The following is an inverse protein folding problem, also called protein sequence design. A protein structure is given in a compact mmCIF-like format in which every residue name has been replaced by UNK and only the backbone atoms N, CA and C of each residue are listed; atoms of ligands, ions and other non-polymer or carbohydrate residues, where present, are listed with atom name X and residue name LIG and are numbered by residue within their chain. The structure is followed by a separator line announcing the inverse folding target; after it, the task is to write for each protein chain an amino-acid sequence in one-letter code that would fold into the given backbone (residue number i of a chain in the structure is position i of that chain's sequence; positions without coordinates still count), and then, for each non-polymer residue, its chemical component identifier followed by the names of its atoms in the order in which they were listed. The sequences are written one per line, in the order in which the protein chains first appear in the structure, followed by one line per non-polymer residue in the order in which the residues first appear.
data_IF_317734584075
#
_entry.id   IF_317734584075
#
_cell.length_a   1.000
_cell.length_b   1.000
_cell.length_c   1.000
_cell.angle_alpha   90.00
_cell.angle_beta   90.00
_cell.angle_gamma   90.00
#
_symmetry.space_group_name_H-M   'P 1'
#
loop_
_entity.id
_entity.type
_entity.pdbx_description
1 polymer ?
#
# COMPACT_ATOMS: atom_id res chain seq x y z
N UNK A 1 -27.60 -17.24 -46.46
CA UNK A 1 -26.93 -16.09 -46.71
C UNK A 1 -26.32 -14.79 -46.12
N UNK A 2 -27.40 -13.99 -45.91
CA UNK A 2 -27.31 -12.83 -45.31
C UNK A 2 -26.61 -13.03 -43.45
N UNK A 3 -27.11 -13.52 -42.96
CA UNK A 3 -26.42 -13.78 -41.74
C UNK A 3 -24.96 -14.17 -41.53
N UNK A 4 -24.61 -14.94 -42.27
CA UNK A 4 -23.14 -14.99 -42.39
C UNK A 4 -21.97 -13.87 -42.68
N UNK A 5 -22.76 -13.06 -43.11
CA UNK A 5 -21.88 -11.57 -43.65
C UNK A 5 -21.32 -11.22 -42.03
N UNK A 6 -23.21 -10.53 -41.52
CA UNK A 6 -23.17 -10.32 -40.10
C UNK A 6 -22.29 -10.61 -39.49
N UNK A 7 -21.65 -11.93 -39.38
CA UNK A 7 -21.21 -12.52 -38.33
C UNK A 7 -20.31 -12.70 -38.36
N UNK A 8 -19.58 -12.44 -39.53
CA UNK A 8 -18.31 -12.20 -39.89
C UNK A 8 -17.47 -10.62 -39.90
N UNK A 9 -18.29 -9.38 -39.82
CA UNK A 9 -18.38 -8.06 -39.48
C UNK A 9 -17.97 -8.21 -37.54
N UNK A 10 -18.90 -9.14 -36.71
CA UNK A 10 -19.06 -9.37 -35.73
C UNK A 10 -17.55 -9.96 -34.93
N UNK A 11 -17.00 -10.65 -35.59
CA UNK A 11 -16.04 -11.38 -35.18
C UNK A 11 -14.53 -10.13 -35.40
N UNK A 12 -14.88 -9.77 -36.78
CA UNK A 12 -13.52 -8.61 -36.87
C UNK A 12 -13.51 -7.81 -35.87
N UNK A 13 -14.88 -7.36 -35.73
CA UNK A 13 -14.93 -5.99 -34.56
C UNK A 13 -14.13 -6.78 -33.86
N UNK A 14 -14.59 -7.95 -32.60
CA UNK A 14 -14.17 -8.40 -31.60
C UNK A 14 -12.57 -8.61 -31.69
N UNK A 15 -11.73 -9.11 -32.70
CA UNK A 15 -10.27 -8.78 -32.48
C UNK A 15 -9.61 -7.66 -32.24
N UNK A 16 -10.36 -6.34 -32.55
CA UNK A 16 -9.74 -5.06 -32.64
C UNK A 16 -10.15 -4.43 -31.57
N UNK A 17 -10.72 -4.94 -30.67
CA UNK A 17 -11.04 -4.82 -29.29
C UNK A 17 -10.02 -5.13 -28.14
N UNK A 18 -8.93 -3.50 -27.99
CA UNK A 18 -7.60 -3.70 -27.10
C UNK A 18 -8.07 -3.73 -25.70
N UNK A 19 -7.91 -4.44 -25.29
CA UNK A 19 -8.50 -4.61 -23.25
C UNK A 19 -7.17 -4.20 -22.71
N UNK A 20 -7.03 -3.17 -21.81
CA UNK A 20 -6.03 -3.14 -20.75
C UNK A 20 -6.66 -3.19 -19.69
N UNK A 21 -6.27 -4.16 -18.60
CA UNK A 21 -6.62 -4.97 -17.48
C UNK A 21 -5.16 -3.99 -16.49
N UNK A 22 -5.76 -3.67 -15.24
CA UNK A 22 -5.19 -3.01 -13.93
C UNK A 22 -4.28 -3.82 -13.94
N UNK A 23 -3.20 -4.43 -14.36
CA UNK A 23 -1.73 -4.88 -13.59
C UNK A 23 -1.44 -3.78 -12.62
N UNK A 24 -1.42 -3.54 -12.01
CA UNK A 24 -0.60 -3.08 -10.70
C UNK A 24 0.33 -3.53 -10.11
N UNK A 25 1.23 -3.98 -10.84
CA UNK A 25 2.77 -4.26 -10.25
C UNK A 25 2.91 -3.51 -8.98
N UNK A 26 3.77 -4.12 -7.89
CA UNK A 26 4.21 -2.74 -6.65
C UNK A 26 5.28 -2.11 -7.65
N UNK A 27 6.17 -2.76 -8.59
CA UNK A 27 6.90 -1.99 -9.08
C UNK A 27 8.25 -1.27 -8.54
N UNK A 28 9.50 -0.63 -8.92
CA UNK A 28 9.96 -0.08 -8.44
C UNK A 28 10.01 1.35 -8.70
N UNK A 29 10.14 2.09 -7.83
CA UNK A 29 9.97 3.74 -7.72
C UNK A 29 10.70 4.35 -8.85
N UNK A 30 10.19 4.66 -9.80
CA UNK A 30 10.82 5.74 -10.65
C UNK A 30 11.21 7.59 -10.61
N UNK A 31 12.54 7.65 -11.09
CA UNK A 31 12.58 9.41 -11.38
C UNK A 31 11.32 9.80 -11.71
N UNK A 32 11.25 9.84 -12.52
CA UNK A 32 10.09 9.83 -13.88
C UNK A 32 8.66 10.33 -12.57
N UNK A 33 8.53 9.07 -11.76
CA UNK A 33 7.31 8.89 -10.69
C UNK A 33 7.95 10.07 -9.47
N UNK A 34 8.75 10.14 -9.34
CA UNK A 34 9.33 11.58 -8.22
C UNK A 34 8.80 12.54 -9.32
N UNK A 35 9.18 12.86 -10.72
CA UNK A 35 9.30 14.25 -10.81
C UNK A 35 7.85 14.83 -11.33
N UNK A 36 6.64 13.64 -11.01
CA UNK A 36 5.40 14.46 -11.08
C UNK A 36 5.30 15.10 -10.02
N UNK A 37 5.55 16.49 -9.87
CA UNK A 37 4.89 17.53 -8.65
C UNK A 37 3.36 17.76 -8.33
N UNK A 38 2.60 16.84 -9.47
CA UNK A 38 0.77 17.32 -10.10
C UNK A 38 0.60 16.10 -10.04
N UNK A 39 -0.66 15.45 -9.57
CA UNK A 39 -1.43 14.73 -10.11
C UNK A 39 -1.93 14.76 -11.09
N UNK A 40 -2.17 13.74 -12.42
CA UNK A 40 -2.80 13.92 -13.69
C UNK A 40 -3.83 14.30 -13.83
N UNK A 41 -4.60 13.93 -13.12
CA UNK A 41 -6.31 13.93 -12.89
C UNK A 41 -6.81 14.89 -12.13
N UNK A 42 -6.30 15.54 -11.56
CA UNK A 42 -6.60 15.94 -10.05
C UNK A 42 -5.69 17.16 -9.73
N UNK A 43 -5.60 18.46 -10.19
CA UNK A 43 -4.02 19.40 -9.70
C UNK A 43 -4.40 19.83 -8.39
N UNK A 44 -5.89 19.55 -7.61
CA UNK A 44 -6.13 20.03 -6.17
C UNK A 44 -5.43 18.94 -5.49
N UNK A 45 -5.35 17.68 -5.92
CA UNK A 45 -5.03 16.50 -4.76
C UNK A 45 -3.63 16.74 -3.77
N UNK A 46 -3.94 16.75 -3.00
CA UNK A 46 -2.75 16.40 -2.02
C UNK A 46 -1.68 15.45 -2.18
N UNK A 47 -2.75 14.23 -2.02
CA UNK A 47 -1.94 12.82 -2.16
C UNK A 47 -2.91 11.93 -3.38
N UNK A 48 -2.45 10.93 -3.41
CA UNK A 48 -2.79 9.85 -4.51
C UNK A 48 -2.36 8.84 -3.68
N UNK A 49 -2.93 7.25 -3.71
CA UNK A 49 -2.80 5.75 -3.97
C UNK A 49 -2.42 5.55 -5.48
N UNK A 50 -1.06 4.94 -5.01
CA UNK A 50 -0.17 4.56 -6.30
C UNK A 50 -0.43 3.23 -6.25
N UNK A 51 -0.19 2.81 -5.23
CA UNK A 51 -0.71 1.06 -5.52
C UNK A 51 -1.54 0.57 -3.92
N UNK A 52 -2.01 -0.44 -4.06
CA UNK A 52 -3.04 -0.77 -3.03
C UNK A 52 -3.56 -2.64 -3.13
N UNK A 53 -2.32 -3.15 -1.78
CA UNK A 53 -2.78 -4.65 -2.16
C UNK A 53 -3.56 -5.28 -1.34
N UNK A 54 -4.35 -5.77 -0.81
CA UNK A 54 -4.44 -6.79 0.55
C UNK A 54 -4.52 -7.72 0.14
N UNK A 55 -4.67 -8.98 1.08
CA UNK A 55 -4.40 -10.27 0.91
C UNK A 55 -4.77 -10.99 2.26
N UNK A 56 -5.84 -12.01 2.51
CA UNK A 56 -6.16 -12.51 3.75
C UNK A 56 -5.67 -13.87 2.94
N UNK A 57 -5.29 -14.86 3.85
CA UNK A 57 -5.67 -16.20 3.96
C UNK A 57 -5.59 -17.17 5.20
N UNK A 58 -5.34 -18.20 4.91
CA UNK A 58 -5.32 -19.44 6.27
C UNK A 58 -3.92 -20.06 6.31
N UNK A 59 -2.90 -19.91 7.13
CA UNK A 59 -2.02 -21.50 7.39
C UNK A 59 -2.44 -22.29 8.32
N UNK A 60 -2.19 -23.36 7.92
CA UNK A 60 -2.40 -24.80 9.31
C UNK A 60 -0.44 -24.91 9.62
N UNK A 61 -1.01 -24.98 11.42
CA UNK A 61 0.48 -25.29 11.60
C UNK A 61 -0.19 -26.65 12.70
N UNK A 62 0.70 -27.54 12.18
CA UNK A 62 0.42 -29.00 13.41
C UNK A 62 0.66 -29.01 14.36
N UNK A 63 -0.28 -28.96 15.18
CA UNK A 63 -0.36 -29.20 16.71
C UNK A 63 -1.04 -27.60 17.18
N UNK A 64 -1.66 -26.16 16.48
CA UNK A 64 -1.79 -24.72 16.68
C UNK A 64 -2.90 -24.46 16.18
N UNK A 65 -2.95 -25.60 14.87
CA UNK A 65 -4.91 -25.23 14.15
C UNK A 65 -4.43 -24.31 13.31
N UNK A 66 -5.34 -23.16 12.60
CA UNK A 66 -5.69 -22.56 12.00
C UNK A 66 -5.23 -20.89 12.08
N UNK A 67 -4.09 -20.19 11.21
CA UNK A 67 -3.93 -18.81 11.36
C UNK A 67 -4.70 -18.15 10.59
N UNK A 68 -5.30 -16.94 10.69
CA UNK A 68 -5.40 -16.42 9.73
C UNK A 68 -4.34 -15.13 9.81
N UNK A 69 -3.80 -14.67 8.24
CA UNK A 69 -2.87 -14.11 7.96
C UNK A 69 -3.88 -12.83 7.31
N UNK A 70 -3.27 -11.80 7.48
CA UNK A 70 -3.20 -10.16 6.61
C UNK A 70 -2.20 -9.17 6.07
N UNK A 71 -2.01 -9.61 4.91
CA UNK A 71 -0.88 -8.45 4.18
C UNK A 71 -1.55 -7.26 3.75
N UNK A 72 -1.03 -6.47 4.10
CA UNK A 72 -1.36 -5.15 3.18
C UNK A 72 -0.22 -4.67 2.82
N UNK A 73 -0.10 -3.91 1.25
CA UNK A 73 1.09 -3.40 0.89
C UNK A 73 0.00 -2.13 0.33
N UNK A 74 0.83 -0.99 0.83
CA UNK A 74 -0.05 0.31 0.14
C UNK A 74 1.23 1.57 -0.31
N UNK A 75 1.01 1.64 -1.27
CA UNK A 75 2.38 3.11 -1.83
C UNK A 75 1.11 4.33 -2.10
N UNK A 76 1.97 5.26 -1.88
CA UNK A 76 0.99 6.56 -2.23
C UNK A 76 2.21 7.36 -2.29
N UNK A 77 1.97 8.47 -3.08
CA UNK A 77 2.57 9.50 -3.49
C UNK A 77 2.03 10.75 -2.92
N UNK A 78 2.98 11.86 -2.50
CA UNK A 78 2.36 13.23 -1.82
C UNK A 78 2.73 13.92 -2.31
N UNK A 79 1.98 15.08 -2.83
CA UNK A 79 2.49 16.11 -3.87
C UNK A 79 1.98 16.99 -2.96
N UNK A 80 1.24 17.07 -1.82
CA UNK A 80 1.30 18.83 -0.90
C UNK A 80 1.13 18.29 0.75
N UNK A 81 1.55 19.28 1.24
CA UNK A 81 1.77 19.54 2.60
C UNK A 81 1.02 18.98 3.45
N UNK A 82 -0.25 19.16 3.09
CA UNK A 82 -1.52 18.61 4.15
C UNK A 82 -2.02 17.12 3.74
N UNK A 83 -0.80 16.67 2.70
CA UNK A 83 -0.93 15.00 2.23
C UNK A 83 -0.44 14.10 2.88
N UNK A 84 0.51 14.80 4.28
CA UNK A 84 1.71 14.09 4.71
C UNK A 84 0.77 13.58 5.94
N UNK A 85 -0.81 13.70 5.83
CA UNK A 85 -1.50 13.18 6.86
C UNK A 85 -1.67 11.79 6.67
N UNK A 86 -1.93 11.65 5.46
CA UNK A 86 -2.55 10.25 4.67
C UNK A 86 -0.98 9.32 4.92
N UNK A 87 0.67 9.60 5.23
CA UNK A 87 1.52 8.86 5.67
C UNK A 87 1.11 7.92 7.20
N UNK A 88 0.69 8.95 7.68
CA UNK A 88 0.43 8.24 9.26
C UNK A 88 -0.71 7.37 9.05
N UNK A 89 0.09 5.69 9.54
CA UNK A 89 -0.80 4.88 9.86
C UNK A 89 -1.01 4.25 10.67
N UNK A 90 -1.78 3.92 11.59
CA UNK A 90 -2.32 2.74 12.91
C UNK A 90 -3.31 1.83 12.22
N UNK A 91 -2.98 0.54 12.95
CA UNK A 91 -3.54 -0.69 12.74
C UNK A 91 -4.25 -1.13 14.40
N UNK A 92 -5.58 -1.35 14.08
CA UNK A 92 -5.95 -1.73 15.61
C UNK A 92 -6.34 -2.90 15.35
N UNK A 93 -5.87 -3.93 16.61
CA UNK A 93 -5.92 -4.94 16.49
C UNK A 93 -6.26 -5.66 17.87
N UNK A 94 -6.62 -6.73 18.41
CA UNK A 94 -7.49 -7.52 19.82
C UNK A 94 -5.95 -7.66 20.40
N UNK A 95 -6.02 -7.21 21.54
CA UNK A 95 -5.12 -7.50 23.01
C UNK A 95 -5.39 -8.69 23.39
N UNK A 96 -4.35 -9.14 24.20
CA UNK A 96 -3.97 -10.51 24.49
C UNK A 96 -5.89 -10.84 25.43
N UNK A 97 -6.42 -12.13 25.31
CA UNK A 97 -7.28 -12.53 26.15
C UNK A 97 -7.25 -13.49 26.69
N UNK A 98 -8.00 -14.20 28.08
CA UNK A 98 -7.93 -15.23 28.25
C UNK A 98 -9.28 -16.17 27.02
N UNK A 99 -7.69 -17.20 26.95
CA UNK A 99 -8.92 -18.50 26.37
C UNK A 99 -8.10 -17.89 24.73
N UNK A 100 -7.47 -16.75 24.03
CA UNK A 100 -7.52 -16.10 22.77
C UNK A 100 -5.64 -16.19 22.65
N UNK A 101 -5.44 -16.63 21.12
CA UNK A 101 -4.18 -15.97 20.85
C UNK A 101 -4.17 -14.43 21.10
N UNK A 102 -2.88 -14.03 21.02
CA UNK A 102 -2.50 -12.19 20.86
C UNK A 102 -2.60 -12.01 19.46
N UNK A 103 -3.31 -10.77 18.88
CA UNK A 103 -2.97 -10.66 17.51
C UNK A 103 -1.76 -9.67 17.14
N UNK A 104 -1.20 -9.97 16.62
CA UNK A 104 0.39 -9.24 16.28
C UNK A 104 0.57 -8.67 14.46
N UNK A 105 0.87 -7.31 14.74
CA UNK A 105 0.93 -6.61 14.05
C UNK A 105 2.35 -6.10 13.91
N UNK A 106 2.76 -6.15 12.45
CA UNK A 106 4.42 -5.90 12.15
C UNK A 106 4.27 -5.18 10.72
N UNK A 107 5.23 -4.13 10.95
CA UNK A 107 5.42 -2.88 9.79
C UNK A 107 7.22 -3.33 9.05
N UNK A 108 6.89 -3.58 8.21
CA UNK A 108 8.60 -3.44 7.38
C UNK A 108 8.51 -2.65 5.96
N UNK A 109 9.41 -2.75 5.53
CA UNK A 109 9.62 -2.46 4.39
C UNK A 109 9.07 -0.86 3.81
N UNK A 110 9.10 -0.05 5.37
CA UNK A 110 8.29 1.37 5.26
C UNK A 110 9.71 2.59 4.73
N UNK A 111 9.56 2.50 3.88
CA UNK A 111 10.53 3.36 2.89
C UNK A 111 9.77 4.79 2.23
N UNK A 112 10.50 5.12 2.32
CA UNK A 112 10.81 7.35 1.57
C UNK A 112 11.47 7.11 0.70
N UNK A 113 10.76 7.12 -0.70
CA UNK A 113 11.51 7.86 -1.77
C UNK A 113 11.50 9.21 -1.91
N UNK A 114 12.52 9.96 -2.08
CA UNK A 114 12.85 10.91 -2.56
C UNK A 114 13.42 11.91 -3.76
N UNK A 115 13.60 12.95 -4.08
CA UNK A 115 14.62 13.52 -5.00
C UNK A 115 15.49 14.12 -4.81
N UNK A 116 16.58 14.54 -4.25
CA UNK A 116 17.74 15.01 -3.70
C UNK A 116 18.98 15.13 -4.66
N UNK A 117 18.54 16.31 -5.16
CA UNK A 117 20.04 17.00 -6.14
C UNK A 117 19.87 15.97 -7.85
N UNK A 118 18.27 15.71 -8.31
CA UNK A 118 18.12 14.32 -9.24
C UNK A 118 18.38 13.42 -9.17
N UNK A 119 19.16 12.84 -7.81
CA UNK A 119 19.10 11.55 -7.22
C UNK A 119 17.56 11.16 -6.65
N UNK A 120 17.87 9.85 -7.08
CA UNK A 120 16.73 9.22 -5.76
C UNK A 120 17.48 8.36 -4.69
N UNK A 121 16.74 8.86 -3.48
CA UNK A 121 17.26 8.55 -2.31
C UNK A 121 16.17 8.04 -1.66
N UNK A 122 16.52 6.83 -1.45
CA UNK A 122 15.69 6.04 -0.04
C UNK A 122 16.05 6.31 1.11
N UNK A 123 14.91 6.86 2.10
CA UNK A 123 15.26 6.92 3.31
C UNK A 123 14.43 5.67 4.29
N UNK A 124 14.70 4.61 4.88
CA UNK A 124 14.51 3.67 5.75
C UNK A 124 13.18 4.44 6.53
N UNK A 125 12.33 4.13 7.04
CA UNK A 125 11.49 5.07 8.12
C UNK A 125 12.23 3.94 9.57
N UNK A 126 12.95 4.86 10.60
CA UNK A 126 13.24 4.28 11.44
C UNK A 126 12.17 4.16 12.58
N UNK A 127 11.98 2.91 13.17
CA UNK A 127 10.88 2.62 13.63
C UNK A 127 11.31 3.69 15.45
N UNK A 128 11.60 4.86 15.63
CA UNK A 128 11.03 5.76 16.49
C UNK A 128 10.10 5.22 17.24
N UNK A 129 9.79 4.38 18.09
CA UNK A 129 8.81 4.34 18.71
C UNK A 129 7.50 3.05 18.06
N UNK A 130 7.10 2.03 17.82
CA UNK A 130 6.29 1.20 18.35
C UNK A 130 5.31 2.00 19.46
N UNK A 131 4.48 2.92 18.95
CA UNK A 131 3.76 3.30 19.85
C UNK A 131 2.42 2.34 20.19
N UNK A 132 2.38 1.87 21.19
CA UNK A 132 1.22 0.69 21.43
C UNK A 132 0.25 1.77 22.38
N UNK A 133 -0.69 2.24 21.87
CA UNK A 133 -1.74 2.88 22.52
C UNK A 133 -2.93 2.07 22.65
N UNK A 134 -3.44 1.49 24.16
CA UNK A 134 -4.76 1.16 24.60
C UNK A 134 -5.61 1.88 24.55
N UNK A 135 -6.11 1.24 23.72
CA UNK A 135 -7.92 2.09 23.06
C UNK A 135 -8.77 1.23 24.69
N UNK A 136 -8.86 -0.03 24.78
CA UNK A 136 -9.95 -0.31 25.67
C UNK A 136 -9.30 -1.45 26.27
N UNK A 137 -9.87 -2.51 27.23
CA UNK A 137 -9.92 -3.55 27.52
C UNK A 137 -9.07 -4.57 26.29
N UNK A 138 -10.26 -4.37 25.50
CA UNK A 138 -9.72 -5.51 24.59
C UNK A 138 -9.36 -4.77 22.85
N UNK A 139 -8.63 -3.87 23.02
CA UNK A 139 -8.41 -3.23 21.62
C UNK A 139 -7.35 -2.58 21.75
N UNK A 140 -5.87 -3.01 21.16
CA UNK A 140 -4.77 -2.21 20.93
C UNK A 140 -4.70 -1.59 19.57
N UNK A 141 -3.82 -0.29 19.79
CA UNK A 141 -3.51 -0.24 18.47
C UNK A 141 -1.82 0.30 18.33
N UNK A 142 -1.48 -0.03 16.94
CA UNK A 142 -0.11 0.27 16.50
C UNK A 142 0.04 1.30 15.75
N UNK A 143 0.81 2.56 16.02
CA UNK A 143 1.16 3.38 15.02
C UNK A 143 2.37 3.23 14.82
N UNK A 144 3.03 3.72 13.11
CA UNK A 144 4.33 3.98 12.88
C UNK A 144 4.22 5.33 12.83
N UNK A 145 5.08 6.29 13.08
CA UNK A 145 5.21 7.31 12.61
C UNK A 145 6.54 7.74 11.63
N UNK A 146 6.27 8.92 10.91
CA UNK A 146 7.46 9.33 10.02
C UNK A 146 8.32 10.46 10.17
N UNK A 147 9.64 9.65 9.53
CA UNK A 147 11.08 10.36 9.58
C UNK A 147 10.76 11.82 9.34
N UNK A 148 11.63 12.70 9.78
CA UNK A 148 11.76 14.29 9.91
C UNK A 148 11.55 14.76 8.21
N UNK A 149 10.58 15.67 8.23
CA UNK A 149 10.19 17.10 7.10
C UNK A 149 11.48 17.33 6.48
N UNK A 150 10.72 17.23 4.81
CA UNK A 150 11.20 17.93 3.74
C UNK A 150 10.16 17.12 2.34
N UNK A 151 9.71 18.09 1.61
CA UNK A 151 8.80 18.04 0.75
C UNK A 151 9.47 17.46 -0.62
N UNK A 152 8.41 16.37 -0.39
CA UNK A 152 8.79 15.26 -1.85
C UNK A 152 8.72 14.00 -1.50
N UNK A 153 7.88 13.61 -1.19
CA UNK A 153 7.76 12.38 -0.28
C UNK A 153 6.94 10.77 -0.97
N UNK A 154 7.43 9.58 -1.32
CA UNK A 154 6.36 8.70 -1.88
C UNK A 154 6.84 7.66 -0.56
N UNK A 155 5.80 6.61 -0.27
CA UNK A 155 6.22 6.43 0.70
C UNK A 155 5.45 4.84 0.58
N UNK A 156 6.20 3.72 0.47
CA UNK A 156 6.13 2.41 0.16
C UNK A 156 5.84 1.51 1.24
N UNK A 157 4.63 1.10 1.71
CA UNK A 157 4.53 -0.11 2.29
C UNK A 157 4.54 -1.46 1.90
N UNK A 158 5.23 -2.70 2.38
CA UNK A 158 4.83 -3.47 2.13
C UNK A 158 5.15 -4.40 3.76
N UNK A 159 3.86 -4.46 4.33
CA UNK A 159 4.03 -4.92 6.00
C UNK A 159 4.72 -6.35 6.22
N UNK A 160 5.96 -6.60 6.98
CA UNK A 160 6.42 -7.86 7.32
C UNK A 160 7.67 -7.52 8.34
N UNK A 161 7.52 -6.31 9.36
CA UNK A 161 8.45 -6.41 10.09
C UNK A 161 9.36 -7.36 10.41
N UNK A 162 10.85 -7.57 10.10
CA UNK A 162 11.85 -7.61 10.92
C UNK A 162 12.93 -7.01 11.18
N UNK A 163 13.24 -6.20 11.67
CA UNK A 163 14.55 -5.14 12.42
C UNK A 163 14.90 -4.82 10.80
#
# INVERSE_FOLDING_TARGET
MKYCKVGIVLVVFLLFSKSSAQNLEYGKVTKEELQEKVHPLDSTAAAAIIFKRARTYFVYERGNGFYLYHDFNIRFKVYKKEGLKWADFSVIYLNKREGFEEEIVKFSNCVTYNLENGELKETPLRMEGNLKTNINKYLESDINYHSKRKSGFHISNQLYCEI
#
